data_IF_792826625584
#
_entry.id   IF_792826625584
#
_cell.length_a   1.000
_cell.length_b   1.000
_cell.length_c   1.000
_cell.angle_alpha   90.00
_cell.angle_beta   90.00
_cell.angle_gamma   90.00
#
_symmetry.space_group_name_H-M   'P 1'
#
loop_
_entity.id
_entity.type
_entity.pdbx_description
1 polymer ?
#
# COMPACT_ATOMS: atom_id res chain seq x y z
N UNK A 1 -2.87 -7.27 -6.70
CA UNK A 1 -2.77 -8.46 -6.36
C UNK A 1 -2.74 -8.10 -4.75
N UNK A 2 -1.61 -7.83 -4.30
CA UNK A 2 -0.46 -7.60 -3.09
C UNK A 2 -1.52 -7.15 -1.81
N UNK A 3 -2.28 -5.62 -2.43
CA UNK A 3 -2.87 -5.18 -1.02
C UNK A 3 -4.12 -5.91 -0.63
N UNK A 4 -4.79 -6.74 -1.70
CA UNK A 4 -5.73 -7.53 -1.64
C UNK A 4 -5.68 -8.71 -0.60
N UNK A 5 -4.12 -9.69 -1.31
CA UNK A 5 -3.77 -10.81 -0.91
C UNK A 5 -4.02 -10.45 1.26
N UNK A 6 -3.09 -9.19 1.08
CA UNK A 6 -2.60 -8.66 2.67
C UNK A 6 -3.67 -8.66 3.40
N UNK A 7 -4.85 -8.72 2.72
CA UNK A 7 -6.32 -8.46 3.61
C UNK A 7 -6.80 -9.73 3.18
N UNK A 8 -6.40 -10.67 2.47
CA UNK A 8 -7.35 -12.22 2.82
C UNK A 8 -6.33 -13.21 3.11
N UNK A 9 -5.03 -13.42 3.42
CA UNK A 9 -4.05 -13.71 4.01
C UNK A 9 -4.46 -14.05 5.45
N UNK A 10 -5.18 -15.11 6.28
CA UNK A 10 -5.18 -15.15 7.47
C UNK A 10 -3.96 -15.62 8.26
N UNK A 11 -3.46 -15.34 8.90
CA UNK A 11 -2.27 -15.37 9.62
C UNK A 11 -2.71 -16.92 10.76
N UNK A 12 -1.58 -17.52 11.08
CA UNK A 12 -2.18 -18.78 12.01
C UNK A 12 -3.30 -18.31 13.30
N UNK A 13 -3.50 -17.22 13.91
CA UNK A 13 -4.16 -16.93 14.77
C UNK A 13 -5.59 -15.98 14.07
N UNK A 14 -6.07 -16.46 13.06
CA UNK A 14 -6.84 -15.88 11.97
C UNK A 14 -7.23 -14.12 11.67
N UNK A 15 -6.15 -13.62 12.68
CA UNK A 15 -5.86 -12.35 12.10
C UNK A 15 -5.46 -11.38 10.82
N UNK A 16 -5.95 -10.61 9.93
CA UNK A 16 -5.08 -9.60 9.44
C UNK A 16 -3.82 -9.32 9.37
N UNK A 17 -2.53 -9.56 9.21
CA UNK A 17 -1.32 -9.51 9.27
C UNK A 17 -1.00 -7.55 9.14
N UNK A 18 -0.49 -7.70 10.00
CA UNK A 18 0.22 -5.91 10.87
C UNK A 18 1.20 -5.83 9.66
N UNK A 19 1.38 -5.62 8.48
CA UNK A 19 2.13 -5.15 7.51
C UNK A 19 2.32 -3.54 6.94
N UNK A 20 3.51 -3.18 6.54
CA UNK A 20 3.73 -1.57 6.43
C UNK A 20 4.34 -1.66 5.50
N UNK A 21 4.37 -0.39 4.15
CA UNK A 21 4.69 0.02 3.16
C UNK A 21 5.67 1.01 3.43
N UNK A 22 6.75 1.09 3.32
CA UNK A 22 7.87 2.21 2.50
C UNK A 22 8.36 2.48 1.56
N UNK A 23 7.66 3.75 1.26
CA UNK A 23 8.20 4.19 -0.16
C UNK A 23 8.16 5.81 0.29
N UNK A 24 8.52 6.37 -1.31
CA UNK A 24 9.25 7.31 -1.61
C UNK A 24 9.98 8.21 -2.44
N UNK A 25 11.19 7.64 -1.82
CA UNK A 25 12.58 7.69 -2.39
C UNK A 25 13.39 7.39 -3.22
N UNK A 26 12.31 6.55 -4.01
CA UNK A 26 12.68 6.19 -5.60
C UNK A 26 12.71 7.36 -6.21
N UNK A 27 13.33 7.29 -7.48
CA UNK A 27 13.49 8.14 -8.56
C UNK A 27 13.53 7.57 -9.50
N UNK A 28 13.63 6.44 -10.11
CA UNK A 28 13.09 5.80 -11.51
C UNK A 28 11.88 5.75 -11.54
N UNK A 29 12.13 5.77 -13.26
CA UNK A 29 10.13 5.53 -13.71
C UNK A 29 9.70 4.34 -13.00
N UNK A 30 10.32 3.24 -12.84
CA UNK A 30 9.18 2.22 -12.39
C UNK A 30 9.31 2.42 -10.78
N UNK A 31 10.01 3.14 -10.00
CA UNK A 31 9.77 3.26 -8.58
C UNK A 31 8.82 4.49 -8.48
N UNK A 32 8.62 5.25 -9.76
CA UNK A 32 7.64 6.24 -10.06
C UNK A 32 6.18 5.61 -10.08
N UNK A 33 6.15 4.89 -11.01
CA UNK A 33 4.61 3.77 -11.11
C UNK A 33 4.72 3.25 -9.95
N UNK A 34 5.42 2.38 -9.75
CA UNK A 34 4.77 1.58 -8.04
C UNK A 34 4.90 2.63 -7.38
N UNK A 35 5.10 3.44 -6.64
CA UNK A 35 4.43 4.52 -5.42
C UNK A 35 3.08 5.12 -5.99
N UNK A 36 3.32 5.29 -7.40
CA UNK A 36 1.58 5.76 -7.90
C UNK A 36 0.23 4.84 -8.05
N UNK A 37 0.99 3.47 -8.75
CA UNK A 37 0.07 2.53 -8.45
C UNK A 37 -0.61 1.68 -6.79
N UNK A 38 0.59 1.71 -5.95
CA UNK A 38 0.16 1.67 -4.70
C UNK A 38 -1.07 2.71 -4.11
N UNK A 39 -0.55 4.26 -4.32
CA UNK A 39 -1.82 5.57 -4.21
C UNK A 39 -2.81 5.35 -4.49
N UNK A 40 -2.79 4.86 -6.13
CA UNK A 40 -4.21 4.83 -6.88
C UNK A 40 -4.95 3.68 -5.90
N UNK A 41 -4.87 2.46 -5.84
CA UNK A 41 -5.13 1.76 -5.11
C UNK A 41 -5.95 1.69 -3.87
N UNK A 42 -4.90 1.95 -2.99
CA UNK A 42 -5.46 3.00 -1.44
C UNK A 42 -6.87 3.70 -1.85
N UNK A 43 -6.80 4.37 -2.94
CA UNK A 43 -7.75 5.56 -3.21
C UNK A 43 -9.23 4.88 -3.50
N UNK A 44 -9.10 3.85 -4.47
CA UNK A 44 -9.68 3.14 -5.13
C UNK A 44 -10.98 2.21 -4.45
N UNK A 45 -10.23 2.03 -2.98
CA UNK A 45 -10.31 1.17 -2.04
C UNK A 45 -10.94 -0.29 -2.00
N UNK A 46 -11.26 -0.61 -0.82
CA UNK A 46 -10.90 -2.37 -0.76
C UNK A 46 -12.16 -2.93 -1.24
N UNK A 47 -12.86 -4.03 -1.94
CA UNK A 47 -13.67 -4.80 -2.46
C UNK A 47 -14.53 -3.93 -3.46
N UNK A 48 -16.20 -4.25 -3.25
CA UNK A 48 -17.17 -4.30 -4.06
C UNK A 48 -17.57 -2.76 -3.56
N UNK A 49 -17.45 -2.71 -2.36
CA UNK A 49 -18.10 -1.12 -1.27
C UNK A 49 -17.20 -0.24 -1.22
N UNK A 50 -15.59 -0.45 -1.94
CA UNK A 50 -14.86 0.70 -1.67
C UNK A 50 -14.21 1.08 -0.43
N UNK A 51 -14.34 0.08 0.89
CA UNK A 51 -14.11 0.43 1.82
C UNK A 51 -12.68 0.91 2.54
N UNK A 52 -12.33 1.96 3.71
CA UNK A 52 -11.20 1.83 3.70
C UNK A 52 -10.25 0.78 4.28
N UNK A 53 -9.14 -0.01 3.47
CA UNK A 53 -8.46 -0.55 3.89
C UNK A 53 -7.02 0.01 5.07
N UNK A 54 -7.56 -1.23 6.16
CA UNK A 54 -6.80 -0.91 7.17
C UNK A 54 -5.60 -1.14 7.22
N UNK A 55 -4.89 -2.03 6.86
CA UNK A 55 -3.88 -2.68 6.34
C UNK A 55 -3.74 -2.93 4.61
N UNK A 56 -2.45 -2.77 4.02
CA UNK A 56 -1.14 -2.52 4.59
C UNK A 56 -0.73 -1.40 5.41
N UNK A 57 -0.61 -0.50 6.19
CA UNK A 57 -0.21 0.91 6.60
C UNK A 57 0.80 1.10 5.73
N UNK A 58 0.87 2.43 5.12
CA UNK A 58 1.91 3.69 4.55
C UNK A 58 2.42 4.45 4.63
N UNK A 59 3.71 4.54 4.68
CA UNK A 59 4.75 5.41 4.78
C UNK A 59 5.00 5.92 3.75
N UNK A 60 5.15 7.26 3.65
CA UNK A 60 5.82 7.71 2.48
C UNK A 60 6.86 8.73 2.74
N UNK A 61 8.25 8.64 2.99
CA UNK A 61 8.65 9.54 3.01
C UNK A 61 9.26 10.94 1.89
N UNK A 62 9.32 11.74 2.69
CA UNK A 62 9.34 13.16 1.79
C UNK A 62 10.91 13.45 2.03
N UNK A 63 11.24 14.40 1.11
CA UNK A 63 12.51 14.77 0.95
C UNK A 63 12.96 15.79 0.14
N UNK A 64 13.15 17.23 0.48
CA UNK A 64 13.78 18.40 -0.45
C UNK A 64 14.57 18.03 -1.85
N UNK A 65 13.88 18.65 -3.03
CA UNK A 65 14.24 18.44 -3.97
C UNK A 65 13.93 16.55 -4.39
N UNK A 66 13.27 16.24 -4.18
CA UNK A 66 12.33 14.72 -4.55
C UNK A 66 11.16 14.82 -5.29
N UNK A 67 10.26 15.18 -4.23
CA UNK A 67 8.90 14.83 -3.99
C UNK A 67 8.26 16.17 -2.82
#
# INVERSE_FOLDING_TARGET
SLEYEVNTLHTANGQTPFVTFGFGLGTSWESRLIQESILRNRIAGLGKNRKTAVFPKLVFAIRDGLN
#
